data_IF_006262166225
#
_entry.id   IF_006262166225
#
_cell.length_a   1.000
_cell.length_b   1.000
_cell.length_c   1.000
_cell.angle_alpha   90.00
_cell.angle_beta   90.00
_cell.angle_gamma   90.00
#
_symmetry.space_group_name_H-M   'P 1'
#
loop_
_entity.id
_entity.type
_entity.pdbx_description
1 polymer ?
#
# COMPACT_ATOMS: atom_id res chain seq x y z
N UNK A 1 30.22 15.12 31.42
CA UNK A 1 30.88 13.77 30.62
C UNK A 1 30.33 12.58 30.15
N UNK A 2 30.46 12.58 29.24
CA UNK A 2 29.71 12.30 27.64
C UNK A 2 29.66 10.45 27.78
N UNK A 3 28.42 9.93 27.90
CA UNK A 3 27.69 9.37 28.19
C UNK A 3 28.43 8.04 27.23
N UNK A 4 29.27 7.02 27.44
CA UNK A 4 29.21 5.94 26.31
C UNK A 4 28.68 5.64 25.39
N UNK A 5 29.06 5.44 24.23
CA UNK A 5 28.38 5.79 23.10
C UNK A 5 28.09 3.55 22.95
N UNK A 6 26.76 3.28 23.18
CA UNK A 6 26.00 2.06 23.16
C UNK A 6 26.84 1.68 21.77
N UNK A 7 27.58 0.90 21.52
CA UNK A 7 27.86 -0.35 20.29
C UNK A 7 27.39 -1.18 20.23
N UNK A 8 26.28 -1.56 19.48
CA UNK A 8 25.67 -2.73 19.79
C UNK A 8 26.29 -3.85 18.79
N UNK A 9 27.68 -3.47 17.68
CA UNK A 9 28.14 -3.96 16.58
C UNK A 9 29.50 -3.44 16.75
N UNK A 10 30.36 -4.62 17.15
CA UNK A 10 32.05 -4.13 17.33
C UNK A 10 32.30 -3.98 15.70
N UNK A 11 32.55 -2.79 15.17
CA UNK A 11 32.80 -2.00 14.31
C UNK A 11 31.88 -1.53 13.52
N UNK A 12 31.09 -1.19 13.56
CA UNK A 12 29.52 -0.44 13.34
C UNK A 12 30.44 1.09 12.78
N UNK A 13 30.00 0.82 11.03
CA UNK A 13 30.36 2.18 10.51
C UNK A 13 29.10 2.55 9.50
N UNK A 14 28.32 3.95 10.40
CA UNK A 14 27.16 4.21 9.98
C UNK A 14 27.54 5.46 8.65
N UNK A 15 26.94 4.83 7.55
CA UNK A 15 26.68 5.77 6.58
C UNK A 15 26.19 7.64 6.84
N UNK A 16 26.66 8.15 5.91
CA UNK A 16 26.50 9.91 5.83
C UNK A 16 24.82 10.47 6.68
N UNK A 17 23.50 9.47 6.07
CA UNK A 17 22.72 9.40 6.24
C UNK A 17 22.22 9.33 7.58
N UNK A 18 22.33 7.74 8.43
CA UNK A 18 22.46 7.31 9.51
C UNK A 18 23.08 8.09 10.78
N UNK A 19 24.67 8.77 9.97
CA UNK A 19 25.48 9.55 11.13
C UNK A 19 24.80 10.87 11.79
N UNK A 20 24.30 11.39 10.38
CA UNK A 20 23.16 12.75 10.77
C UNK A 20 21.67 12.75 11.66
N UNK A 21 21.25 11.41 11.61
CA UNK A 21 20.07 10.77 12.66
C UNK A 21 20.15 10.51 13.77
N UNK A 22 21.51 10.33 13.93
CA UNK A 22 22.24 9.90 15.25
C UNK A 22 22.98 11.45 15.83
N UNK A 23 23.10 12.28 15.31
CA UNK A 23 23.99 13.42 15.86
C UNK A 23 22.42 14.72 15.77
N UNK A 24 21.28 13.75 15.24
CA UNK A 24 19.93 14.83 15.42
C UNK A 24 19.50 14.76 16.62
N UNK A 25 19.55 12.96 16.96
CA UNK A 25 19.24 12.51 18.06
C UNK A 25 20.11 13.14 19.41
N UNK A 26 21.18 12.67 19.36
CA UNK A 26 21.77 13.38 20.38
C UNK A 26 21.62 14.91 20.29
N UNK A 27 21.12 16.05 19.35
CA UNK A 27 21.25 17.14 19.49
C UNK A 27 19.74 17.81 20.19
N UNK A 28 18.69 16.49 20.05
CA UNK A 28 17.39 16.26 20.70
C UNK A 28 16.34 17.31 20.11
N UNK A 29 16.49 16.83 18.51
CA UNK A 29 15.97 18.26 17.92
C UNK A 29 14.38 17.73 17.55
N UNK A 30 14.16 16.01 17.63
CA UNK A 30 12.84 15.36 17.82
C UNK A 30 12.13 15.87 19.38
N UNK A 31 11.11 16.74 19.45
CA UNK A 31 10.39 16.92 20.29
C UNK A 31 9.26 15.93 19.88
N UNK A 32 8.30 15.04 21.25
CA UNK A 32 6.99 14.24 21.32
C UNK A 32 6.04 15.03 20.96
N UNK A 33 5.51 14.50 19.86
CA UNK A 33 4.39 15.40 19.96
C UNK A 33 3.07 15.40 20.70
N UNK A 34 2.90 16.88 20.86
CA UNK A 34 2.00 16.92 21.93
C UNK A 34 0.65 15.90 22.38
N UNK A 35 -0.01 15.54 20.97
CA UNK A 35 -1.07 14.74 20.75
C UNK A 35 -0.60 13.32 20.49
N UNK A 36 0.62 12.87 20.52
CA UNK A 36 0.94 11.53 20.56
C UNK A 36 0.44 10.31 20.74
N UNK A 37 -0.48 10.01 21.61
CA UNK A 37 -1.64 9.08 21.85
C UNK A 37 -2.48 9.59 20.31
N UNK A 38 -3.15 10.40 19.86
CA UNK A 38 -4.17 10.65 19.50
C UNK A 38 -3.73 10.07 17.66
N UNK A 39 -2.53 10.90 17.65
CA UNK A 39 -2.14 10.94 15.87
C UNK A 39 -1.37 9.61 15.82
N UNK A 40 -0.84 8.96 17.22
CA UNK A 40 -0.41 7.72 16.65
C UNK A 40 -1.91 6.56 16.36
N UNK A 41 -2.89 6.83 17.21
CA UNK A 41 -4.14 6.23 16.62
C UNK A 41 -4.77 6.32 15.37
N UNK A 42 -4.45 7.92 14.88
CA UNK A 42 -4.91 7.87 13.47
C UNK A 42 -4.46 7.61 12.52
N UNK A 43 -3.29 7.32 13.16
CA UNK A 43 -2.29 6.79 12.09
C UNK A 43 -2.35 5.01 11.89
N UNK A 44 -2.20 4.28 12.77
CA UNK A 44 -2.96 2.92 13.02
C UNK A 44 -4.22 2.36 12.07
N UNK A 45 -4.96 3.70 12.56
CA UNK A 45 -5.99 3.24 12.22
C UNK A 45 -6.14 3.78 10.80
N UNK A 46 -5.59 4.50 9.51
CA UNK A 46 -5.36 4.52 8.47
C UNK A 46 -4.30 3.47 7.90
N UNK A 47 -3.48 2.96 8.37
CA UNK A 47 -2.90 2.45 7.82
C UNK A 47 -3.43 0.61 8.20
N UNK A 48 -4.56 0.44 9.08
CA UNK A 48 -5.31 -0.70 8.85
C UNK A 48 -6.35 -0.56 7.65
N UNK A 49 -7.53 1.08 7.30
CA UNK A 49 -7.96 1.05 6.51
C UNK A 49 -7.17 1.11 4.97
N UNK A 50 -6.00 1.55 5.05
CA UNK A 50 -5.13 0.91 3.68
C UNK A 50 -4.89 -0.12 3.19
N UNK A 51 -4.64 -1.40 4.36
CA UNK A 51 -4.23 -2.42 4.11
C UNK A 51 -5.94 -2.59 3.73
N UNK A 52 -6.97 -2.93 4.60
CA UNK A 52 -8.35 -3.52 4.16
C UNK A 52 -8.66 -3.30 2.79
N UNK A 53 -8.24 -2.07 2.69
CA UNK A 53 -8.86 -1.47 1.50
C UNK A 53 -7.79 -2.11 0.11
N UNK A 54 -6.91 -2.07 0.02
CA UNK A 54 -5.82 -3.18 -0.84
C UNK A 54 -5.52 -4.59 -1.18
N UNK A 55 -6.18 -5.35 0.23
CA UNK A 55 -6.83 -6.39 -0.01
C UNK A 55 -7.29 -7.10 -0.80
N UNK A 56 -7.10 -7.98 -2.03
CA UNK A 56 -7.55 -8.55 -2.91
C UNK A 56 -8.50 -9.82 -2.44
N UNK A 57 -9.68 -9.75 -2.48
CA UNK A 57 -10.81 -10.80 -2.17
C UNK A 57 -11.26 -11.25 -3.58
N UNK A 58 -10.98 -13.04 -3.16
CA UNK A 58 -11.91 -13.73 -4.38
C UNK A 58 -13.24 -13.57 -4.46
N UNK A 59 -13.64 -13.44 -5.72
CA UNK A 59 -14.94 -13.41 -6.05
C UNK A 59 -15.16 -14.87 -6.79
N UNK A 60 -16.90 -15.61 -6.36
CA UNK A 60 -17.33 -16.47 -7.29
C UNK A 60 -18.43 -16.08 -8.42
N UNK A 61 -18.17 -16.25 -9.63
CA UNK A 61 -19.04 -15.41 -10.55
C UNK A 61 -19.64 -16.62 -11.24
N UNK A 62 -20.71 -16.88 -11.70
CA UNK A 62 -20.98 -18.23 -12.55
C UNK A 62 -21.58 -17.03 -14.10
N UNK A 63 -20.56 -17.88 -15.65
CA UNK A 63 -21.49 -17.13 -16.29
C UNK A 63 -21.35 -18.13 -18.02
N UNK A 64 -22.03 -17.32 -18.94
CA UNK A 64 -22.35 -18.59 -19.74
C UNK A 64 -20.98 -18.89 -20.50
N UNK A 65 -21.08 -19.55 -21.15
CA UNK A 65 -19.84 -20.47 -21.63
C UNK A 65 -19.45 -19.60 -23.08
N UNK A 66 -20.59 -18.83 -23.67
CA UNK A 66 -20.41 -17.77 -24.91
C UNK A 66 -19.82 -16.94 -24.69
N UNK A 67 -20.15 -16.46 -23.38
CA UNK A 67 -19.75 -14.85 -23.03
C UNK A 67 -18.57 -14.86 -22.60
N UNK A 68 -17.76 -16.28 -21.65
CA UNK A 68 -16.48 -16.28 -21.52
C UNK A 68 -15.74 -16.06 -22.73
N UNK A 69 -16.24 -17.08 -23.89
CA UNK A 69 -15.25 -17.11 -25.26
C UNK A 69 -14.95 -15.97 -25.46
N UNK A 70 -16.27 -14.76 -25.51
CA UNK A 70 -16.04 -13.63 -25.86
C UNK A 70 -15.43 -13.15 -25.38
N UNK A 71 -15.38 -12.61 -23.97
CA UNK A 71 -14.08 -12.01 -23.26
C UNK A 71 -12.99 -12.37 -23.22
N UNK A 72 -12.63 -13.53 -23.10
CA UNK A 72 -11.18 -14.01 -23.99
C UNK A 72 -10.98 -13.52 -25.35
N UNK A 73 -11.58 -13.55 -26.02
CA UNK A 73 -11.29 -12.56 -27.53
C UNK A 73 -11.01 -11.80 -27.44
N UNK A 74 -11.76 -10.73 -26.72
CA UNK A 74 -11.33 -9.59 -26.30
C UNK A 74 -10.22 -9.05 -25.60
N UNK A 75 -10.00 -10.06 -24.40
CA UNK A 75 -8.82 -9.96 -24.03
C UNK A 75 -7.78 -10.28 -24.66
N UNK A 76 -7.78 -11.03 -25.43
CA UNK A 76 -6.41 -11.18 -26.49
C UNK A 76 -6.06 -10.39 -27.34
N UNK A 77 -7.19 -9.83 -27.92
CA UNK A 77 -6.69 -8.75 -29.44
C UNK A 77 -6.21 -7.50 -28.22
N UNK A 78 -6.21 -6.91 -26.90
CA UNK A 78 -5.57 -6.42 -26.14
C UNK A 78 -4.74 -6.50 -25.37
N UNK A 79 -3.92 -7.57 -25.68
CA UNK A 79 -2.76 -8.72 -25.36
C UNK A 79 -3.43 -8.43 -23.49
N UNK A 80 -3.96 -8.45 -22.66
CA UNK A 80 -3.91 -8.47 -21.73
C UNK A 80 -5.13 -10.59 -21.31
N UNK A 81 -4.65 -10.59 -19.43
CA UNK A 81 -5.50 -11.48 -19.21
C UNK A 81 -7.01 -11.44 -19.05
N UNK A 82 -7.65 -12.02 -19.55
CA UNK A 82 -9.28 -12.00 -19.11
C UNK A 82 -9.53 -11.68 -17.90
N UNK A 83 -9.10 -12.15 -16.77
CA UNK A 83 -9.09 -11.85 -15.16
C UNK A 83 -8.86 -9.99 -15.31
N UNK A 84 -7.58 -9.90 -16.33
CA UNK A 84 -7.57 -8.29 -15.89
C UNK A 84 -8.53 -7.12 -16.68
N UNK A 85 -9.04 -7.98 -17.88
CA UNK A 85 -10.12 -6.98 -18.52
C UNK A 85 -11.19 -7.24 -17.91
N UNK A 86 -11.44 -8.21 -16.78
CA UNK A 86 -12.42 -7.81 -15.60
C UNK A 86 -12.35 -6.98 -14.39
N UNK A 87 -11.52 -7.00 -13.90
CA UNK A 87 -10.79 -5.99 -12.81
C UNK A 87 -11.25 -4.85 -13.37
N UNK A 88 -10.12 -4.29 -14.71
CA UNK A 88 -10.61 -3.33 -15.27
C UNK A 88 -12.20 -2.37 -15.84
N UNK A 89 -12.86 -3.61 -16.29
CA UNK A 89 -14.24 -3.68 -16.30
C UNK A 89 -14.91 -3.06 -14.73
N UNK A 90 -15.00 -3.57 -13.96
CA UNK A 90 -15.23 -3.36 -12.25
C UNK A 90 -14.82 -2.01 -12.72
N UNK A 91 -13.65 -1.23 -12.24
CA UNK A 91 -12.66 -0.11 -11.66
C UNK A 91 -14.02 0.92 -12.89
N UNK A 92 -13.38 0.82 -14.06
CA UNK A 92 -14.42 1.87 -14.63
C UNK A 92 -15.99 1.45 -13.75
N UNK A 93 -16.52 0.60 -14.09
CA UNK A 93 -17.69 1.06 -13.70
C UNK A 93 -17.94 1.68 -12.28
N UNK A 94 -17.02 1.37 -11.07
CA UNK A 94 -17.30 1.92 -9.79
C UNK A 94 -16.81 3.39 -9.65
N UNK A 95 -15.77 4.29 -10.52
CA UNK A 95 -15.53 5.28 -10.88
C UNK A 95 -16.43 6.03 -11.82
N UNK A 96 -17.29 5.63 -12.48
CA UNK A 96 -18.51 5.83 -13.05
C UNK A 96 -18.11 6.46 -14.18
N UNK A 97 -17.33 5.97 -14.93
CA UNK A 97 -16.91 5.66 -16.60
C UNK A 97 -17.58 4.94 -17.17
N UNK A 98 -18.26 3.92 -16.84
CA UNK A 98 -19.22 3.05 -17.48
C UNK A 98 -20.78 3.15 -16.82
N UNK A 99 -21.61 2.91 -17.62
CA UNK A 99 -23.23 2.95 -17.56
C UNK A 99 -23.86 1.73 -17.83
N UNK A 100 -24.38 1.00 -16.67
CA UNK A 100 -24.90 -0.31 -16.73
C UNK A 100 -26.69 -0.08 -17.01
N UNK A 101 -27.22 0.29 -18.00
CA UNK A 101 -28.94 -0.36 -18.11
C UNK A 101 -29.34 -0.91 -17.01
N UNK A 102 -29.93 -0.85 -16.00
CA UNK A 102 -31.20 -2.25 -15.34
C UNK A 102 -32.19 -2.16 -15.68
#
# INVERSE_FOLDING_TARGET
MKKKKFDPFKNLVLDEYEQELEDALERGEFVSDPNFKENKKMFEEAAKRHIELEESKSITLRIKKKDLMKLKAKAARNNIAYQTLINVLINQYTEGKTKINL
#
